data_IF_156938162140
#
_entry.id   IF_156938162140
#
_cell.length_a   1.000
_cell.length_b   1.000
_cell.length_c   1.000
_cell.angle_alpha   90.00
_cell.angle_beta   90.00
_cell.angle_gamma   90.00
#
_symmetry.space_group_name_H-M   'P 1'
#
loop_
_entity.id
_entity.type
_entity.pdbx_description
1 polymer ?
#
# COMPACT_ATOMS: atom_id res chain seq x y z
N UNK A 1 7.27 -20.66 27.30
CA UNK A 1 5.69 -20.37 27.00
C UNK A 1 5.36 -18.57 27.45
N UNK A 2 5.67 -18.15 26.85
CA UNK A 2 5.67 -16.45 27.01
C UNK A 2 4.33 -16.37 26.52
N UNK A 3 3.46 -15.82 27.36
CA UNK A 3 2.23 -15.46 27.10
C UNK A 3 1.55 -14.13 25.79
N UNK A 4 1.53 -14.26 24.50
CA UNK A 4 1.32 -13.37 23.79
C UNK A 4 0.22 -12.37 24.66
N UNK A 5 0.87 -11.39 25.26
CA UNK A 5 -0.35 -10.43 25.52
C UNK A 5 -1.19 -9.84 24.28
N UNK A 6 -2.39 -10.05 24.22
CA UNK A 6 -3.00 -10.13 23.48
C UNK A 6 -3.69 -8.42 23.50
N UNK A 7 -3.26 -8.19 22.62
CA UNK A 7 -3.84 -6.45 22.35
C UNK A 7 -5.41 -6.84 22.64
N UNK A 8 -6.03 -6.73 23.44
CA UNK A 8 -7.49 -6.87 23.79
C UNK A 8 -8.49 -5.46 23.44
N UNK A 9 -7.71 -4.92 22.27
CA UNK A 9 -8.49 -4.17 21.34
C UNK A 9 -9.27 -4.75 19.87
N UNK A 10 -10.44 -4.27 19.94
CA UNK A 10 -11.13 -4.77 18.16
C UNK A 10 -9.91 -4.22 17.70
N UNK A 11 -9.78 -5.62 16.36
CA UNK A 11 -8.90 -5.32 15.27
C UNK A 11 -9.55 -5.67 13.94
N UNK A 12 -9.36 -4.86 12.61
CA UNK A 12 -9.83 -5.59 11.93
C UNK A 12 -8.77 -4.91 10.54
N UNK A 13 -8.23 -5.75 9.91
CA UNK A 13 -7.52 -6.04 8.96
C UNK A 13 -6.10 -6.02 9.45
N UNK A 14 -6.28 -6.26 10.56
CA UNK A 14 -4.14 -6.03 11.82
C UNK A 14 -4.08 -4.66 11.75
N UNK A 15 -4.89 -3.78 11.89
CA UNK A 15 -5.24 -2.75 12.64
C UNK A 15 -5.97 -2.29 13.95
N UNK A 16 -5.86 -1.29 14.59
CA UNK A 16 -7.36 -1.40 15.60
C UNK A 16 -8.29 -0.71 14.87
N UNK A 17 -9.38 -1.11 15.17
CA UNK A 17 -10.52 -0.52 14.79
C UNK A 17 -10.74 1.34 14.58
N UNK A 18 -9.42 1.59 15.19
CA UNK A 18 -9.55 3.48 15.13
C UNK A 18 -8.32 4.07 14.33
N UNK A 19 -8.05 2.90 13.77
CA UNK A 19 -6.80 3.25 12.88
C UNK A 19 -7.33 3.80 11.21
N UNK A 20 -7.20 5.36 11.08
CA UNK A 20 -7.87 6.32 9.85
C UNK A 20 -8.10 5.04 8.68
N UNK A 21 -7.65 4.01 8.80
CA UNK A 21 -8.23 2.78 6.89
C UNK A 21 -9.58 2.35 7.94
N UNK A 22 -9.47 2.17 8.86
CA UNK A 22 -10.66 0.90 9.79
C UNK A 22 -11.85 2.51 9.80
N UNK A 23 -11.59 3.67 10.09
CA UNK A 23 -12.35 4.27 10.63
C UNK A 23 -13.20 5.16 9.34
N UNK A 24 -12.20 5.45 8.07
CA UNK A 24 -12.68 5.39 6.69
C UNK A 24 -13.75 4.13 6.07
N UNK A 25 -13.22 3.34 6.11
CA UNK A 25 -13.60 2.00 5.22
C UNK A 25 -15.43 2.17 6.11
N UNK A 26 -14.98 1.88 7.72
CA UNK A 26 -16.30 1.99 8.14
C UNK A 26 -17.53 3.32 8.19
N UNK A 27 -16.67 4.49 7.94
CA UNK A 27 -17.97 5.59 7.32
C UNK A 27 -18.45 5.60 6.41
N UNK A 28 -17.11 4.56 5.26
CA UNK A 28 -18.05 4.39 3.84
C UNK A 28 -19.12 3.60 3.43
N UNK A 29 -18.98 2.67 4.26
CA UNK A 29 -20.19 1.64 4.38
C UNK A 29 -20.92 2.05 5.29
N UNK A 30 -21.00 2.69 6.64
CA UNK A 30 -22.24 3.02 7.00
C UNK A 30 -22.77 3.93 5.96
N UNK A 31 -22.44 5.12 5.37
CA UNK A 31 -23.08 6.53 4.47
C UNK A 31 -23.51 5.63 3.53
N UNK A 32 -23.16 4.62 2.98
CA UNK A 32 -23.54 3.40 1.80
C UNK A 32 -25.13 2.38 2.31
N UNK A 33 -25.26 2.39 3.56
CA UNK A 33 -26.46 1.95 4.51
C UNK A 33 -26.82 2.60 4.46
N UNK A 34 -26.60 3.80 5.01
CA UNK A 34 -27.75 5.01 5.17
C UNK A 34 -28.37 5.34 3.88
N UNK A 35 -27.87 5.37 2.25
CA UNK A 35 -27.66 5.89 1.07
C UNK A 35 -29.03 4.52 1.23
N UNK A 36 -28.87 3.18 1.08
CA UNK A 36 -30.01 2.13 1.02
C UNK A 36 -31.07 2.07 2.09
N UNK A 37 -30.97 2.73 2.82
CA UNK A 37 -31.97 2.71 3.67
C UNK A 37 -33.06 3.83 3.07
N UNK A 38 -32.74 4.99 2.43
CA UNK A 38 -33.06 6.43 2.14
C UNK A 38 -33.40 5.79 0.53
N UNK A 39 -33.35 5.18 -0.05
CA UNK A 39 -34.22 4.34 -1.15
C UNK A 39 -32.90 4.29 -2.21
N UNK A 40 -31.88 4.75 -2.14
CA UNK A 40 -30.53 4.17 -2.77
C UNK A 40 -30.24 5.58 -3.84
N UNK A 41 -31.13 6.52 -4.22
CA UNK A 41 -31.24 7.69 -5.33
C UNK A 41 -32.18 8.68 -4.60
N UNK A 42 -31.81 9.97 -3.95
CA UNK A 42 -32.94 10.61 -2.75
C UNK A 42 -32.25 11.72 -2.18
N UNK A 43 -32.30 12.36 -1.06
CA UNK A 43 -31.99 13.27 -0.10
C UNK A 43 -30.67 13.50 -0.16
N UNK A 44 -29.71 11.96 0.21
CA UNK A 44 -28.28 11.63 0.44
C UNK A 44 -27.47 12.17 -1.06
N UNK A 45 -27.89 11.68 -1.94
CA UNK A 45 -27.36 11.77 -3.20
C UNK A 45 -27.30 13.44 -3.60
N UNK A 46 -28.78 13.82 -3.10
CA UNK A 46 -28.89 15.43 -3.54
C UNK A 46 -27.96 16.25 -3.23
N UNK A 47 -28.13 15.94 -1.30
CA UNK A 47 -27.47 17.38 -0.63
C UNK A 47 -26.04 16.96 -0.78
N UNK A 48 -25.43 15.90 -0.56
CA UNK A 48 -24.06 14.88 -0.48
C UNK A 48 -23.33 14.64 -1.51
N UNK A 49 -23.78 13.85 -2.95
CA UNK A 49 -23.09 13.84 -3.95
C UNK A 49 -22.52 15.40 -4.88
N UNK A 50 -21.42 15.06 -5.46
CA UNK A 50 -20.80 16.36 -6.25
C UNK A 50 -21.46 17.19 -7.52
N UNK A 51 -22.57 17.90 -7.61
CA UNK A 51 -23.24 18.54 -8.82
C UNK A 51 -22.65 19.84 -8.86
N UNK A 52 -21.64 20.36 -10.19
CA UNK A 52 -21.25 21.69 -10.16
C UNK A 52 -22.57 22.63 -9.87
N UNK A 53 -23.15 22.42 -10.23
CA UNK A 53 -24.15 23.41 -10.34
C UNK A 53 -24.66 24.18 -9.09
N UNK A 54 -24.85 22.93 -8.27
CA UNK A 54 -24.98 23.06 -6.49
C UNK A 54 -23.98 23.77 -5.91
N UNK A 55 -22.78 23.20 -5.95
CA UNK A 55 -21.62 23.87 -5.33
C UNK A 55 -21.63 25.45 -5.92
N UNK A 56 -21.77 25.94 -7.07
CA UNK A 56 -21.76 26.83 -7.74
C UNK A 56 -23.22 27.89 -6.50
N UNK A 57 -24.17 27.18 -6.29
CA UNK A 57 -25.38 27.87 -5.95
C UNK A 57 -25.07 27.47 -3.96
N UNK A 58 -23.83 27.24 -3.40
CA UNK A 58 -23.52 27.51 -2.19
C UNK A 58 -23.08 26.35 -1.40
N UNK A 59 -23.10 24.92 -1.98
CA UNK A 59 -23.44 23.51 -1.41
C UNK A 59 -21.97 23.28 -1.15
N UNK A 60 -21.09 23.84 -0.70
CA UNK A 60 -19.78 23.61 -0.91
C UNK A 60 -19.23 22.25 -0.46
N UNK A 61 -20.13 21.86 0.44
CA UNK A 61 -19.51 20.74 1.43
C UNK A 61 -19.25 19.48 0.61
N UNK A 62 -20.21 19.59 -0.73
CA UNK A 62 -20.20 18.37 -1.58
C UNK A 62 -18.57 18.09 -2.45
N UNK A 63 -17.54 19.08 -2.45
CA UNK A 63 -16.23 19.30 -2.74
C UNK A 63 -15.95 18.14 -1.77
N UNK A 64 -16.28 17.64 -0.38
CA UNK A 64 -15.68 16.49 0.06
C UNK A 64 -16.66 15.71 0.28
N UNK A 65 -17.89 15.77 0.85
CA UNK A 65 -18.69 15.02 1.10
C UNK A 65 -19.04 13.09 0.15
N UNK A 66 -19.17 13.65 -1.09
CA UNK A 66 -19.03 13.02 -2.37
C UNK A 66 -17.98 11.95 -2.31
N UNK A 67 -16.90 11.89 -1.29
CA UNK A 67 -15.95 11.06 -1.76
C UNK A 67 -16.81 9.76 -1.00
N UNK A 68 -17.74 10.14 0.26
CA UNK A 68 -18.17 8.92 0.78
C UNK A 68 -19.56 8.09 0.67
N UNK A 69 -19.89 8.78 -0.98
CA UNK A 69 -21.75 8.40 -1.28
C UNK A 69 -20.79 7.22 -2.15
N UNK A 70 -21.35 6.02 -2.39
CA UNK A 70 -21.45 5.15 -4.08
C UNK A 70 -22.78 4.58 -4.36
N UNK A 71 -22.18 3.93 -5.48
CA UNK A 71 -23.63 4.24 -5.98
C UNK A 71 -24.57 3.04 -6.17
N UNK A 72 -25.66 3.01 -5.50
CA UNK A 72 -26.62 1.90 -4.73
C UNK A 72 -27.45 0.87 -6.17
N UNK A 73 -27.26 1.84 -7.03
CA UNK A 73 -27.75 1.08 -8.57
C UNK A 73 -26.93 0.40 -9.32
N UNK A 74 -27.16 -0.92 -10.52
CA UNK A 74 -26.08 -1.80 -11.51
C UNK A 74 -26.00 -2.89 -10.48
N UNK A 75 -24.96 -3.18 -10.58
CA UNK A 75 -23.99 -4.67 -9.48
C UNK A 75 -23.99 -3.61 -8.23
N UNK A 76 -25.22 -4.26 -7.47
CA UNK A 76 -25.03 -3.26 -5.83
C UNK A 76 -23.96 -3.77 -5.20
N UNK A 77 -23.58 -2.86 -4.50
CA UNK A 77 -22.16 -3.00 -3.63
C UNK A 77 -20.62 -2.79 -4.32
N UNK A 78 -20.58 -3.22 -5.82
CA UNK A 78 -19.62 -3.65 -6.89
C UNK A 78 -18.37 -1.76 -6.49
N UNK A 79 -19.01 -1.01 -6.32
CA UNK A 79 -18.60 0.39 -6.69
C UNK A 79 -17.87 0.48 -5.40
N UNK A 80 -18.53 0.12 -3.82
CA UNK A 80 -17.98 0.75 -2.77
C UNK A 80 -16.64 -0.42 -2.89
N UNK A 81 -17.34 -1.33 -3.28
CA UNK A 81 -16.55 -3.00 -2.46
C UNK A 81 -15.05 -2.63 -3.22
N UNK A 82 -15.11 -2.35 -4.85
CA UNK A 82 -13.86 -1.75 -5.17
C UNK A 82 -13.10 -0.50 -4.62
N UNK A 83 -13.45 0.48 -4.30
CA UNK A 83 -12.88 1.15 -3.92
C UNK A 83 -12.15 0.89 -2.31
N UNK A 84 -13.03 0.86 -1.93
CA UNK A 84 -12.77 -0.08 -0.33
C UNK A 84 -11.67 -1.13 -0.53
N UNK A 85 -11.53 -2.13 -1.36
CA UNK A 85 -10.75 -2.93 -1.67
C UNK A 85 -9.24 -2.83 -1.89
N UNK A 86 -9.19 -1.61 -2.71
CA UNK A 86 -7.76 -1.21 -3.40
C UNK A 86 -7.06 0.05 -2.30
N UNK A 87 -8.13 0.77 -1.77
CA UNK A 87 -8.29 1.46 -0.32
C UNK A 87 -7.57 1.19 0.62
N UNK A 88 -8.39 -0.44 1.41
CA UNK A 88 -7.55 -1.12 2.47
C UNK A 88 -6.01 -1.50 1.82
N UNK A 89 -6.00 -2.85 0.80
CA UNK A 89 -5.00 -3.03 0.46
C UNK A 89 -4.06 -2.03 -0.01
N UNK A 90 -3.73 -1.19 -0.89
CA UNK A 90 -2.66 -0.08 -0.89
C UNK A 90 -2.30 0.80 0.32
N UNK A 91 -3.61 0.79 1.37
CA UNK A 91 -3.48 2.19 2.14
C UNK A 91 -2.47 0.93 3.61
N UNK A 92 -2.89 -0.32 3.35
CA UNK A 92 -2.27 -1.07 4.57
C UNK A 92 -0.79 -1.69 4.34
N UNK A 93 -0.64 -1.33 2.47
CA UNK A 93 0.76 -1.32 2.40
C UNK A 93 1.53 -0.26 2.47
N UNK A 94 0.89 0.86 2.61
CA UNK A 94 1.70 2.13 2.83
C UNK A 94 1.81 2.95 3.67
N UNK A 95 0.97 1.90 5.27
CA UNK A 95 0.64 2.43 6.85
C UNK A 95 1.94 1.53 7.22
N UNK A 96 2.78 0.61 6.29
CA UNK A 96 3.72 -0.10 6.87
C UNK A 96 4.73 0.80 7.11
N UNK A 97 5.09 2.18 5.82
CA UNK A 97 6.38 2.48 6.04
C UNK A 97 6.00 4.39 6.11
N UNK A 98 4.86 4.59 6.26
CA UNK A 98 4.47 5.75 6.36
C UNK A 98 3.58 6.13 7.84
N UNK A 99 3.87 6.95 9.00
CA UNK A 99 2.30 7.29 9.90
C UNK A 99 1.26 7.57 9.38
N UNK A 100 0.29 6.94 10.08
CA UNK A 100 -1.15 6.43 9.45
C UNK A 100 -1.75 8.09 8.96
N UNK A 101 -1.57 8.97 10.51
CA UNK A 101 -2.13 10.33 9.83
C UNK A 101 -1.31 11.26 8.34
N UNK A 102 -0.45 10.79 8.12
CA UNK A 102 0.31 11.28 6.52
C UNK A 102 -0.38 10.81 5.73
N UNK A 103 -0.55 9.36 5.80
CA UNK A 103 -1.43 8.45 4.68
C UNK A 103 -2.84 9.15 4.44
N UNK A 104 -3.33 9.62 5.66
CA UNK A 104 -4.94 10.30 5.62
C UNK A 104 -4.95 11.56 5.07
N UNK A 105 -4.14 12.57 5.38
CA UNK A 105 -4.08 13.56 4.94
C UNK A 105 -3.40 13.66 3.24
N UNK A 106 -2.89 12.78 2.71
CA UNK A 106 -2.86 12.49 1.03
C UNK A 106 -3.69 11.86 1.08
N UNK A 107 -4.65 11.27 1.21
CA UNK A 107 -6.07 10.47 0.81
C UNK A 107 -6.98 11.70 0.82
N UNK A 108 -7.37 12.43 1.99
CA UNK A 108 -8.02 13.61 2.26
C UNK A 108 -8.17 14.65 0.97
N UNK A 109 -6.72 15.04 0.96
CA UNK A 109 -6.24 15.76 -0.08
C UNK A 109 -6.78 15.21 -1.45
N UNK A 110 -6.18 14.28 -2.21
CA UNK A 110 -6.54 13.64 -3.21
C UNK A 110 -8.31 13.74 -3.49
N UNK A 111 -9.14 13.48 -2.41
CA UNK A 111 -10.42 13.58 -2.54
C UNK A 111 -10.72 14.75 -2.84
N UNK A 112 -10.59 16.12 -1.82
CA UNK A 112 -10.63 17.55 -2.16
C UNK A 112 -9.93 17.73 -3.78
N UNK A 113 -8.72 17.65 -3.96
CA UNK A 113 -8.71 17.85 -5.66
C UNK A 113 -9.52 17.22 -6.44
N UNK A 114 -9.74 15.72 -6.30
CA UNK A 114 -10.80 15.55 -7.37
C UNK A 114 -11.98 15.81 -7.41
N UNK A 115 -12.63 16.51 -6.20
CA UNK A 115 -14.01 17.51 -6.45
C UNK A 115 -13.89 18.37 -6.51
N UNK A 116 -12.60 19.15 -6.60
CA UNK A 116 -12.38 20.78 -7.39
C UNK A 116 -12.14 20.19 -8.99
N UNK A 117 -11.44 19.09 -9.61
CA UNK A 117 -11.33 19.13 -10.47
C UNK A 117 -12.60 18.64 -11.24
N UNK A 118 -13.33 18.17 -11.13
CA UNK A 118 -14.88 18.17 -11.48
C UNK A 118 -15.84 19.39 -11.56
N UNK A 119 -15.74 20.34 -10.66
CA UNK A 119 -16.59 21.51 -10.63
C UNK A 119 -15.08 22.67 -11.46
N UNK A 120 -13.99 22.05 -12.19
CA UNK A 120 -13.17 22.90 -12.87
C UNK A 120 -13.64 22.41 -14.41
N UNK A 121 -13.90 21.03 -14.50
CA UNK A 121 -13.97 20.46 -15.91
C UNK A 121 -15.52 21.59 -16.38
N UNK A 122 -16.50 21.52 -16.25
CA UNK A 122 -17.64 22.19 -17.08
C UNK A 122 -16.94 23.83 -17.54
N UNK A 123 -16.04 24.56 -17.12
CA UNK A 123 -15.67 25.42 -16.90
C UNK A 123 -14.51 25.47 -18.02
N UNK A 124 -13.75 24.31 -17.93
CA UNK A 124 -12.53 24.20 -18.90
C UNK A 124 -12.83 23.84 -20.10
N UNK A 125 -13.99 22.63 -20.49
CA UNK A 125 -14.79 23.16 -21.56
C UNK A 125 -15.27 23.78 -22.50
N UNK A 126 -16.17 24.75 -21.52
CA UNK A 126 -16.46 26.09 -21.92
C UNK A 126 -15.62 27.10 -22.64
N UNK A 127 -14.48 27.16 -21.58
CA UNK A 127 -13.75 27.98 -21.88
C UNK A 127 -12.66 28.11 -23.40
N UNK A 128 -12.39 26.64 -23.73
CA UNK A 128 -12.12 25.93 -24.53
C UNK A 128 -12.89 26.00 -26.26
N UNK A 129 -14.00 26.53 -25.65
CA UNK A 129 -15.20 25.83 -27.08
C UNK A 129 -15.46 24.77 -27.19
N UNK A 130 -15.27 23.69 -26.36
CA UNK A 130 -14.94 22.33 -26.59
C UNK A 130 -16.89 21.85 -26.41
N UNK A 131 -17.37 21.71 -27.79
CA UNK A 131 -18.72 21.23 -28.05
C UNK A 131 -18.80 19.28 -27.25
N UNK A 132 -19.35 19.77 -25.73
CA UNK A 132 -19.22 18.17 -25.40
C UNK A 132 -20.79 18.03 -25.64
N UNK A 133 -21.41 17.22 -25.83
CA UNK A 133 -22.43 16.58 -26.07
C UNK A 133 -23.55 16.31 -25.02
N UNK A 134 -22.63 16.14 -23.03
CA UNK A 134 -22.93 15.85 -21.99
C UNK A 134 -23.32 17.34 -21.50
N UNK A 135 -24.22 17.20 -20.39
CA UNK A 135 -24.25 18.33 -19.46
C UNK A 135 -22.84 18.15 -17.96
N UNK A 136 -22.37 18.54 -18.36
CA UNK A 136 -20.87 18.48 -17.30
C UNK A 136 -21.68 19.48 -15.79
N UNK A 137 -22.31 20.09 -15.93
CA UNK A 137 -22.85 21.18 -15.25
C UNK A 137 -24.06 20.85 -13.95
N UNK A 138 -24.64 19.86 -14.52
CA UNK A 138 -25.75 19.16 -13.90
C UNK A 138 -25.09 17.55 -13.50
N UNK A 139 -24.60 16.82 -13.98
CA UNK A 139 -23.79 15.39 -13.94
C UNK A 139 -23.12 15.58 -12.36
N UNK A 140 -23.91 14.38 -11.92
CA UNK A 140 -23.46 14.16 -10.60
C UNK A 140 -22.33 13.52 -10.10
N UNK A 141 -21.50 13.55 -9.55
CA UNK A 141 -20.34 12.25 -8.77
C UNK A 141 -20.13 12.33 -7.58
N UNK A 142 -19.92 10.73 -6.95
CA UNK A 142 -20.17 10.56 -6.48
C UNK A 142 -19.05 8.85 -6.50
N UNK A 143 -17.91 8.64 -5.08
CA UNK A 143 -17.40 7.41 -4.88
C UNK A 143 -16.04 8.23 -4.47
N UNK A 144 -15.45 7.42 -3.50
CA UNK A 144 -14.03 7.41 -2.80
C UNK A 144 -12.72 7.52 -4.15
N UNK A 145 -13.06 7.09 -5.29
CA UNK A 145 -12.53 6.76 -6.18
C UNK A 145 -11.25 7.89 -6.39
N UNK A 146 -11.25 9.19 -6.05
CA UNK A 146 -10.65 10.15 -6.31
C UNK A 146 -9.20 10.30 -5.46
N UNK A 147 -9.95 9.65 -4.28
CA UNK A 147 -9.32 9.53 -3.39
C UNK A 147 -7.95 7.98 -3.29
N UNK A 148 -8.66 7.05 -4.07
CA UNK A 148 -7.92 5.65 -3.97
C UNK A 148 -7.54 6.02 -5.35
N UNK A 149 -7.77 6.84 -6.42
CA UNK A 149 -6.17 7.18 -7.50
C UNK A 149 -5.37 7.99 -6.80
N UNK A 150 -5.40 9.07 -5.66
CA UNK A 150 -4.66 9.76 -5.06
C UNK A 150 -3.29 8.62 -4.08
N UNK A 151 -4.26 7.53 -3.78
CA UNK A 151 -3.24 6.70 -3.16
C UNK A 151 -2.77 5.57 -3.94
N UNK A 152 -2.89 5.00 -5.24
CA UNK A 152 -2.31 4.77 -6.00
C UNK A 152 -1.10 5.72 -6.67
N UNK A 153 -1.25 6.53 -6.50
CA UNK A 153 -0.28 7.71 -7.17
C UNK A 153 0.71 7.84 -6.08
N UNK A 154 0.39 7.89 -4.71
CA UNK A 154 1.32 7.54 -3.71
C UNK A 154 1.90 6.13 -3.95
N UNK A 155 1.49 4.98 -3.50
CA UNK A 155 1.96 3.51 -4.05
C UNK A 155 3.03 3.88 -5.08
N UNK A 156 2.48 4.39 -6.06
CA UNK A 156 3.58 4.87 -7.12
C UNK A 156 5.17 5.50 -6.66
N UNK A 157 5.13 6.58 -6.37
CA UNK A 157 6.27 7.35 -5.33
C UNK A 157 6.75 6.46 -4.32
N UNK A 158 5.82 5.73 -3.48
CA UNK A 158 6.79 5.21 -2.58
C UNK A 158 7.79 3.62 -2.95
N UNK A 159 7.10 3.07 -4.14
CA UNK A 159 7.18 1.53 -4.72
C UNK A 159 7.34 1.59 -5.73
N UNK A 160 7.50 2.61 -6.84
CA UNK A 160 7.58 3.18 -8.00
C UNK A 160 7.90 1.21 -8.74
N UNK A 161 9.13 0.98 -9.02
CA UNK A 161 9.32 -0.74 -9.46
C UNK A 161 8.96 -1.19 -9.06
N UNK A 162 7.76 -1.67 -7.99
CA UNK A 162 6.70 -2.75 -7.77
C UNK A 162 5.81 -2.90 -8.98
N UNK A 163 5.90 -4.37 -9.20
CA UNK A 163 4.80 -4.67 -10.33
C UNK A 163 3.64 -4.90 -9.63
N UNK A 164 2.53 -4.04 -10.22
CA UNK A 164 1.07 -4.27 -9.87
C UNK A 164 0.12 -4.65 -11.04
N UNK A 165 -1.15 -5.58 -10.89
CA UNK A 165 -2.00 -5.50 -11.77
C UNK A 165 -2.85 -4.40 -11.88
N UNK A 166 -3.51 -4.45 -12.90
CA UNK A 166 -3.84 -3.45 -13.17
C UNK A 166 -5.08 -4.02 -14.53
N UNK A 167 -6.17 -4.42 -13.40
CA UNK A 167 -7.09 -5.97 -14.35
C UNK A 167 -6.69 -7.22 -15.42
N UNK A 168 -5.59 -7.35 -16.03
CA UNK A 168 -5.13 -7.97 -16.68
C UNK A 168 -4.14 -7.91 -16.84
N UNK A 169 -3.10 -6.92 -17.08
CA UNK A 169 -1.56 -6.54 -17.17
C UNK A 169 -1.19 -6.20 -16.33
N UNK A 170 0.19 -6.72 -16.12
CA UNK A 170 1.53 -6.39 -15.15
C UNK A 170 2.58 -5.18 -15.63
N UNK A 171 2.15 -4.07 -14.69
CA UNK A 171 2.78 -2.48 -14.57
C UNK A 171 3.57 -2.84 -13.40
N UNK A 172 4.81 -1.35 -13.53
CA UNK A 172 5.38 -0.69 -12.52
C UNK A 172 4.53 0.24 -12.08
N UNK A 173 4.28 0.24 -10.64
CA UNK A 173 2.98 0.70 -10.02
C UNK A 173 3.36 2.64 -10.15
N UNK A 174 4.11 3.05 -10.60
CA UNK A 174 4.19 4.85 -10.88
C UNK A 174 3.91 4.83 -12.27
N UNK A 175 3.40 4.14 -13.19
CA UNK A 175 2.65 4.03 -14.04
C UNK A 175 1.00 3.61 -14.23
N UNK A 176 0.82 2.95 -13.23
CA UNK A 176 -0.58 2.77 -12.90
C UNK A 176 -1.69 3.30 -12.61
N UNK A 177 -1.73 4.27 -12.17
CA UNK A 177 -2.67 5.62 -11.82
C UNK A 177 -3.01 6.42 -13.24
N UNK A 178 -1.72 6.66 -13.79
CA UNK A 178 -1.91 7.37 -15.20
C UNK A 178 -2.71 6.95 -16.53
N UNK A 179 -1.86 4.89 -16.24
CA UNK A 179 -2.48 4.24 -17.19
C UNK A 179 -3.95 4.21 -17.34
N UNK A 180 -4.73 4.52 -15.58
CA UNK A 180 -5.95 4.26 -15.16
C UNK A 180 -6.63 5.64 -16.18
N UNK A 181 -6.47 6.31 -15.64
CA UNK A 181 -6.37 7.82 -15.83
C UNK A 181 -6.22 8.14 -17.22
N UNK A 182 -5.42 7.55 -17.99
CA UNK A 182 -5.38 8.06 -19.58
C UNK A 182 -6.86 7.12 -20.55
N UNK A 183 -6.40 6.30 -20.27
CA UNK A 183 -7.50 4.93 -20.54
C UNK A 183 -8.68 5.47 -20.01
N UNK A 184 -9.05 5.79 -18.91
CA UNK A 184 -10.36 6.38 -18.82
C UNK A 184 -11.15 7.59 -19.47
N UNK A 185 -10.16 8.62 -19.71
CA UNK A 185 -10.44 9.83 -20.87
C UNK A 185 -10.34 9.10 -21.84
N UNK A 186 -9.77 8.00 -22.68
CA UNK A 186 -10.03 7.59 -24.03
C UNK A 186 -11.35 7.02 -24.01
N UNK A 187 -11.61 5.89 -23.24
CA UNK A 187 -12.93 5.12 -23.22
C UNK A 187 -13.93 6.36 -22.62
N UNK A 188 -13.98 7.71 -22.32
CA UNK A 188 -15.02 8.90 -22.16
C UNK A 188 -15.24 9.16 -23.76
N UNK A 189 -14.21 9.89 -24.49
CA UNK A 189 -14.43 10.29 -26.15
C UNK A 189 -15.34 9.52 -26.54
N UNK A 190 -14.10 7.75 -26.20
CA UNK A 190 -14.95 6.87 -27.38
C UNK A 190 -16.52 6.78 -26.70
N UNK A 191 -17.17 6.50 -25.31
CA UNK A 191 -18.35 6.52 -25.26
C UNK A 191 -19.44 7.67 -25.52
N UNK A 192 -18.83 8.96 -25.67
CA UNK A 192 -19.39 10.02 -25.63
C UNK A 192 -19.89 10.73 -27.13
N UNK A 193 -18.45 10.50 -27.93
CA UNK A 193 -19.03 10.58 -29.29
C UNK A 193 -19.48 9.65 -30.15
N UNK A 194 -19.25 7.96 -29.75
CA UNK A 194 -19.61 6.89 -30.91
C UNK A 194 -20.72 6.79 -30.21
N UNK A 195 -21.08 6.23 -28.75
CA UNK A 195 -21.88 5.98 -28.41
C UNK A 195 -23.13 6.40 -27.43
N UNK A 196 -23.17 7.96 -27.36
CA UNK A 196 -23.56 8.96 -26.91
C UNK A 196 -24.09 8.18 -25.62
N UNK A 197 -23.14 7.64 -25.00
CA UNK A 197 -23.33 7.09 -23.64
C UNK A 197 -23.10 8.02 -22.26
N UNK A 198 -23.44 8.20 -21.48
CA UNK A 198 -23.42 8.64 -20.42
C UNK A 198 -22.27 8.12 -19.40
N UNK A 199 -21.39 9.11 -18.77
CA UNK A 199 -20.24 8.29 -17.85
C UNK A 199 -20.57 7.56 -17.44
N UNK A 200 -20.23 6.81 -17.30
CA UNK A 200 -20.14 5.01 -15.92
C UNK A 200 -18.96 5.23 -15.04
N UNK A 201 -17.47 6.59 -15.33
CA UNK A 201 -16.50 6.53 -14.15
C UNK A 201 -16.16 7.74 -14.31
N UNK A 202 -16.27 8.47 -12.87
CA UNK A 202 -16.05 10.30 -13.35
C UNK A 202 -14.09 10.15 -13.69
N UNK A 203 -13.44 10.26 -14.52
CA UNK A 203 -12.33 10.15 -15.04
C UNK A 203 -11.46 12.03 -14.30
N UNK A 204 -12.56 12.62 -14.82
CA UNK A 204 -11.86 14.07 -14.25
C UNK A 204 -11.69 14.34 -12.90
N UNK A 205 -12.22 13.21 -11.61
CA UNK A 205 -12.52 12.88 -10.72
C UNK A 205 -10.98 12.22 -9.56
N UNK A 206 -10.64 11.34 -11.08
CA UNK A 206 -9.43 10.72 -11.08
C UNK A 206 -8.54 11.02 -11.21
N UNK A 207 -8.22 12.13 -12.56
CA UNK A 207 -7.29 12.92 -12.21
C UNK A 207 -7.38 14.34 -11.10
N UNK A 208 -7.76 14.92 -10.99
CA UNK A 208 -8.13 15.71 -9.51
C UNK A 208 -7.40 15.05 -8.30
N UNK A 209 -7.98 14.17 -8.34
CA UNK A 209 -7.26 12.86 -7.07
C UNK A 209 -5.63 12.73 -7.51
N UNK A 210 -5.41 12.11 -8.25
CA UNK A 210 -3.72 11.91 -8.97
C UNK A 210 -2.78 13.38 -9.09
N UNK A 211 -3.67 14.46 -9.05
CA UNK A 211 -2.93 15.58 -8.92
C UNK A 211 -2.90 15.58 -7.39
N UNK A 212 -3.77 15.98 -6.83
CA UNK A 212 -3.84 16.25 -5.68
C UNK A 212 -2.55 15.33 -4.54
N UNK A 213 -2.75 14.31 -4.96
CA UNK A 213 -1.45 13.30 -4.25
C UNK A 213 -0.20 13.81 -4.50
N UNK A 214 0.09 14.00 -6.11
CA UNK A 214 1.31 14.26 -6.77
C UNK A 214 2.08 16.13 -5.57
N UNK A 215 0.87 16.92 -5.50
CA UNK A 215 1.13 17.89 -5.01
C UNK A 215 1.25 18.00 -3.64
N UNK A 216 0.66 17.19 -2.98
CA UNK A 216 0.67 17.34 -1.24
C UNK A 216 1.70 15.96 -0.55
N UNK A 217 1.96 15.00 -1.98
CA UNK A 217 2.88 13.77 -0.98
C UNK A 217 4.45 14.00 -0.65
N UNK A 218 4.88 14.80 -1.78
CA UNK A 218 6.75 15.31 -1.35
C UNK A 218 7.01 16.18 -0.31
N UNK A 219 5.77 16.71 0.25
CA UNK A 219 5.43 18.14 0.98
C UNK A 219 5.38 17.30 2.75
N UNK A 220 4.14 16.26 2.53
CA UNK A 220 4.01 15.66 3.89
C UNK A 220 5.15 14.73 4.03
N UNK A 221 5.21 13.92 3.11
CA UNK A 221 6.81 12.80 3.41
C UNK A 221 8.02 13.83 3.66
N UNK A 222 8.47 15.24 3.86
CA UNK A 222 9.06 15.86 3.89
C UNK A 222 10.02 15.93 4.86
N UNK A 223 9.71 15.83 5.86
CA UNK A 223 10.29 15.62 7.47
C UNK A 223 10.30 14.17 7.36
N UNK A 224 10.79 13.19 6.29
CA UNK A 224 11.50 12.19 6.36
C UNK A 224 12.41 11.85 4.75
N UNK A 225 11.65 12.90 4.08
CA UNK A 225 12.27 12.60 2.29
C UNK A 225 13.30 13.09 2.40
N UNK A 226 13.86 14.89 2.92
CA UNK A 226 14.94 15.26 3.03
C UNK A 226 16.29 14.96 3.50
N UNK A 227 15.09 13.34 4.82
CA UNK A 227 16.56 12.11 4.73
C UNK A 227 16.77 11.47 4.10
N UNK A 228 15.77 11.25 2.70
CA UNK A 228 15.32 10.49 1.47
C UNK A 228 16.77 10.16 0.84
N UNK A 229 17.07 11.76 0.65
CA UNK A 229 18.16 11.91 -0.68
C UNK A 229 19.02 11.10 -0.37
N UNK A 230 19.14 10.08 0.53
CA UNK A 230 20.25 8.63 0.67
C UNK A 230 19.43 7.57 0.34
N UNK A 231 18.25 7.63 -0.04
CA UNK A 231 17.37 6.36 -0.89
C UNK A 231 18.33 5.92 -1.97
N UNK A 232 19.95 5.90 -2.10
CA UNK A 232 20.74 5.19 -3.20
C UNK A 232 21.78 4.76 -2.38
N UNK A 233 21.83 3.19 -1.87
CA UNK A 233 23.05 2.78 -1.76
C UNK A 233 23.45 3.42 -0.89
N UNK A 234 23.96 3.78 0.33
CA UNK A 234 24.85 4.24 1.37
C UNK A 234 25.51 3.09 2.16
N UNK A 235 25.95 2.49 1.24
CA UNK A 235 27.38 1.49 2.18
C UNK A 235 27.42 2.34 3.62
N UNK A 236 27.40 2.16 4.62
CA UNK A 236 27.63 2.93 6.17
C UNK A 236 28.34 1.79 7.07
N UNK A 237 29.48 1.82 6.94
CA UNK A 237 30.41 1.00 8.18
C UNK A 237 29.88 2.39 9.29
N UNK A 238 29.03 1.70 10.02
CA UNK A 238 28.66 2.86 10.95
C UNK A 238 29.55 2.48 12.15
N UNK A 239 30.84 3.22 12.36
CA UNK A 239 31.34 3.16 13.60
C UNK A 239 30.45 3.35 14.79
N UNK A 240 29.91 2.39 15.25
CA UNK A 240 29.12 2.55 16.72
C UNK A 240 30.14 3.61 18.03
N UNK A 241 29.74 4.56 18.48
CA UNK A 241 30.09 5.64 19.80
C UNK A 241 28.74 4.56 20.55
N UNK A 242 29.19 4.04 21.90
CA UNK A 242 28.20 3.23 22.70
C UNK A 242 27.40 4.19 22.96
N UNK A 243 25.82 4.26 22.84
CA UNK A 243 24.91 4.66 23.58
C UNK A 243 23.71 3.48 24.34
N UNK A 244 23.65 3.80 25.83
CA UNK A 244 23.01 2.76 26.49
C UNK A 244 22.33 1.81 26.03
N UNK A 245 21.88 0.51 26.48
CA UNK A 245 21.34 -0.35 26.33
C UNK A 245 19.48 -0.38 25.97
N UNK A 246 19.39 -0.06 25.39
CA UNK A 246 17.63 -0.25 25.34
C UNK A 246 17.37 -2.20 25.31
N UNK A 247 16.69 -2.10 26.55
CA UNK A 247 15.69 -3.23 26.88
C UNK A 247 15.24 -4.16 25.59
N UNK A 248 15.44 -4.62 24.75
CA UNK A 248 14.91 -4.95 23.74
C UNK A 248 14.01 -6.14 24.20
N UNK A 249 12.81 -6.74 23.57
CA UNK A 249 11.98 -8.10 24.20
C UNK A 249 12.80 -9.02 23.82
N UNK A 250 12.64 -9.99 24.09
CA UNK A 250 13.29 -11.40 23.57
C UNK A 250 12.65 -12.11 22.40
N UNK A 251 11.95 -11.76 22.23
CA UNK A 251 10.86 -12.14 21.23
C UNK A 251 11.62 -11.21 19.77
N UNK A 252 11.94 -10.17 20.02
CA UNK A 252 12.27 -8.77 19.18
C UNK A 252 13.87 -8.65 18.87
N UNK A 253 14.67 -9.91 20.02
CA UNK A 253 16.45 -9.80 19.83
C UNK A 253 16.52 -11.62 18.92
N UNK A 254 15.05 -12.60 19.08
CA UNK A 254 15.38 -13.51 18.33
C UNK A 254 15.02 -13.54 16.69
N UNK A 255 14.02 -12.52 16.25
CA UNK A 255 13.45 -12.82 14.74
C UNK A 255 15.00 -11.55 14.29
N UNK A 256 15.19 -10.31 15.13
CA UNK A 256 16.34 -9.75 14.58
C UNK A 256 17.94 -10.35 14.51
N UNK A 257 18.20 -11.61 15.70
CA UNK A 257 19.11 -12.57 15.20
C UNK A 257 18.95 -13.85 14.34
N UNK A 258 17.81 -14.22 14.00
CA UNK A 258 17.46 -15.15 12.81
C UNK A 258 17.98 -13.81 11.87
N UNK A 259 17.21 -13.09 11.56
CA UNK A 259 17.51 -11.96 10.04
C UNK A 259 18.50 -12.10 9.73
N UNK A 260 19.89 -11.64 10.75
CA UNK A 260 21.34 -11.30 10.78
C UNK A 260 21.77 -12.58 10.32
N UNK A 261 21.23 -13.45 10.86
CA UNK A 261 22.23 -14.81 10.85
C UNK A 261 21.95 -15.54 9.46
N UNK A 262 20.51 -15.41 8.90
CA UNK A 262 20.05 -15.72 7.39
C UNK A 262 21.42 -14.60 6.71
N UNK A 263 21.19 -13.51 6.86
CA UNK A 263 21.99 -12.67 5.52
C UNK A 263 23.52 -13.17 5.68
N UNK A 264 23.82 -13.33 6.68
CA UNK A 264 25.31 -13.68 7.02
C UNK A 264 25.51 -15.16 5.98
N UNK A 265 24.89 -16.48 5.95
CA UNK A 265 24.56 -17.22 5.31
C UNK A 265 24.67 -17.34 3.92
N UNK A 266 23.98 -15.94 3.79
CA UNK A 266 23.74 -15.82 2.12
C UNK A 266 24.73 -15.50 1.83
N UNK A 267 25.91 -14.47 2.25
CA UNK A 267 26.99 -13.87 1.85
C UNK A 267 27.72 -15.12 1.75
N UNK A 268 27.62 -15.92 2.80
CA UNK A 268 28.74 -17.20 2.81
C UNK A 268 28.50 -18.07 1.61
N UNK A 269 27.05 -18.28 1.15
CA UNK A 269 26.88 -19.46 0.22
C UNK A 269 27.39 -18.50 -0.96
N UNK A 270 27.32 -17.04 -1.71
CA UNK A 270 27.87 -16.36 -2.73
C UNK A 270 29.24 -16.42 -2.95
N UNK A 271 30.24 -16.33 -1.21
CA UNK A 271 31.44 -15.87 -1.53
C UNK A 271 32.17 -17.51 -1.26
N UNK A 272 32.93 -17.59 -1.73
CA UNK A 272 34.37 -18.12 -0.78
C UNK A 272 34.08 -19.94 -0.90
N UNK A 273 35.85 -20.26 -0.68
CA UNK A 273 36.03 -21.73 0.10
C UNK A 273 35.71 -22.09 1.32
N UNK A 274 35.64 -23.64 1.20
CA UNK A 274 34.96 -24.34 2.38
C UNK A 274 35.87 -24.14 3.59
N UNK A 275 37.13 -23.80 3.19
CA UNK A 275 37.97 -23.85 4.29
C UNK A 275 37.68 -21.81 5.17
N UNK A 276 37.85 -21.33 4.05
CA UNK A 276 37.13 -19.95 4.62
C UNK A 276 35.90 -20.14 5.51
N UNK A 277 34.75 -20.30 4.94
CA UNK A 277 33.51 -20.73 5.77
C UNK A 277 33.26 -21.40 7.19
N UNK A 278 34.30 -21.96 7.39
CA UNK A 278 34.82 -22.52 8.54
C UNK A 278 35.15 -21.84 9.02
N UNK A 279 36.41 -21.04 9.10
CA UNK A 279 36.70 -20.26 9.55
C UNK A 279 36.08 -19.15 10.18
N UNK A 280 34.86 -18.50 9.59
CA UNK A 280 33.92 -17.82 9.59
C UNK A 280 32.73 -18.31 10.88
N UNK A 281 32.20 -19.61 10.58
CA UNK A 281 31.14 -20.00 11.26
C UNK A 281 31.76 -20.51 12.54
N UNK A 282 33.09 -21.34 13.04
CA UNK A 282 33.31 -21.73 13.97
C UNK A 282 33.19 -20.73 15.30
N UNK A 283 33.36 -19.31 15.05
CA UNK A 283 33.53 -18.52 16.41
C UNK A 283 31.84 -17.88 16.42
N UNK A 284 31.21 -18.26 15.47
CA UNK A 284 29.88 -17.95 15.81
C UNK A 284 28.61 -19.18 16.48
N UNK A 285 29.65 -19.71 16.86
CA UNK A 285 28.97 -21.05 17.51
C UNK A 285 27.69 -20.50 18.73
N UNK A 286 26.88 -21.31 19.04
CA UNK A 286 26.13 -20.67 20.50
C UNK A 286 26.32 -22.02 21.32
N UNK A 287 26.67 -21.63 22.74
CA UNK A 287 27.19 -22.94 23.69
C UNK A 287 25.92 -23.84 24.39
N UNK A 288 24.75 -23.08 23.51
CA UNK A 288 23.26 -24.03 24.59
C UNK A 288 22.25 -24.34 23.25
N UNK A 289 22.63 -24.51 21.78
CA UNK A 289 21.66 -24.98 20.95
C UNK A 289 20.89 -26.11 20.51
N UNK A 290 20.12 -27.03 21.29
CA UNK A 290 19.25 -27.64 21.08
C UNK A 290 18.98 -28.26 19.95
N UNK A 291 18.41 -27.97 19.23
CA UNK A 291 18.20 -27.58 17.64
C UNK A 291 19.25 -28.84 17.44
N UNK A 292 18.87 -29.98 16.99
CA UNK A 292 19.62 -30.81 15.61
C UNK A 292 20.83 -31.18 16.01
N UNK A 293 21.27 -31.62 17.77
CA UNK A 293 22.66 -31.90 17.88
C UNK A 293 23.55 -32.99 16.98
N UNK A 294 24.64 -32.69 16.79
CA UNK A 294 25.60 -33.38 15.79
C UNK A 294 25.28 -35.11 16.09
N UNK A 295 25.02 -35.92 16.86
CA UNK A 295 24.45 -37.47 16.62
C UNK A 295 23.51 -37.43 15.74
N UNK A 296 22.78 -36.31 15.66
CA UNK A 296 21.20 -36.82 15.17
C UNK A 296 21.03 -35.75 14.01
N UNK A 297 22.18 -35.03 13.63
CA UNK A 297 21.95 -34.40 12.51
C UNK A 297 21.64 -34.64 10.87
N UNK A 298 20.64 -34.52 10.31
CA UNK A 298 20.14 -35.19 9.25
C UNK A 298 20.06 -33.54 8.47
N UNK A 299 20.41 -33.33 7.18
CA UNK A 299 20.39 -31.96 6.05
C UNK A 299 19.26 -32.03 5.61
N UNK A 300 18.31 -33.24 5.17
CA UNK A 300 17.24 -32.77 4.82
C UNK A 300 15.77 -33.44 5.76
N UNK A 301 15.80 -33.92 7.21
CA UNK A 301 15.17 -33.83 8.19
C UNK A 301 14.80 -32.70 8.16
N UNK A 302 12.72 -32.32 8.42
CA UNK A 302 12.12 -31.43 8.65
C UNK A 302 12.82 -30.96 10.37
N UNK A 303 12.89 -31.33 10.97
CA UNK A 303 13.67 -31.05 12.29
C UNK A 303 14.84 -30.02 12.22
N UNK A 304 15.57 -30.87 11.53
CA UNK A 304 17.02 -29.59 11.31
C UNK A 304 17.05 -28.72 10.42
N UNK A 305 15.43 -28.14 9.72
CA UNK A 305 16.00 -27.42 8.36
C UNK A 305 15.11 -25.78 9.55
N UNK A 306 14.77 -26.50 10.67
CA UNK A 306 14.08 -25.37 11.47
C UNK A 306 15.54 -24.80 12.46
N UNK A 307 16.47 -25.12 12.05
CA UNK A 307 17.93 -24.06 12.23
C UNK A 307 18.97 -24.39 11.25
N UNK A 308 18.26 -24.15 10.02
CA UNK A 308 19.38 -23.54 8.76
C UNK A 308 19.82 -22.05 8.97
N UNK A 309 18.91 -21.59 9.37
CA UNK A 309 19.72 -20.20 9.97
C UNK A 309 20.56 -20.35 11.29
N UNK A 310 20.92 -21.09 11.14
CA UNK A 310 21.84 -21.11 13.17
C UNK A 310 23.31 -21.44 12.58
N UNK A 311 24.24 -20.76 12.79
CA UNK A 311 25.57 -20.93 12.27
C UNK A 311 25.93 -22.44 12.94
N UNK A 312 25.65 -23.16 14.23
CA UNK A 312 25.74 -24.38 14.43
C UNK A 312 25.33 -25.18 13.44
N UNK A 313 24.61 -25.14 13.29
CA UNK A 313 23.82 -25.81 11.88
C UNK A 313 24.66 -25.89 10.38
N UNK A 314 24.97 -24.40 10.15
CA UNK A 314 25.07 -24.58 9.23
C UNK A 314 26.76 -24.52 8.81
N UNK A 315 27.29 -24.63 10.03
CA UNK A 315 28.60 -25.57 9.99
C UNK A 315 28.28 -27.60 9.88
N UNK A 316 27.99 -27.66 10.81
CA UNK A 316 27.70 -29.00 10.65
C UNK A 316 27.04 -29.58 9.17
N UNK A 317 26.48 -28.68 8.16
CA UNK A 317 25.65 -29.01 7.29
C UNK A 317 27.36 -28.95 6.30
N UNK A 318 28.34 -27.73 6.06
CA UNK A 318 29.76 -28.04 5.49
C UNK A 318 30.23 -29.90 5.87
N UNK A 319 30.33 -29.84 7.01
CA UNK A 319 31.29 -30.52 7.29
C UNK A 319 30.77 -32.29 6.25
N UNK A 320 29.08 -32.25 6.90
CA UNK A 320 28.76 -33.64 6.31
C UNK A 320 28.97 -33.01 4.47
N UNK A 321 28.43 -32.34 4.23
CA UNK A 321 28.98 -31.77 2.46
C UNK A 321 30.21 -32.02 2.08
N UNK A 322 31.47 -32.03 2.54
CA UNK A 322 32.71 -32.39 2.80
C UNK A 322 32.24 -33.81 2.77
N UNK A 323 32.54 -34.39 3.90
CA UNK A 323 33.00 -35.40 3.90
C UNK A 323 32.33 -36.45 2.88
N UNK A 324 30.80 -36.07 2.57
CA UNK A 324 30.24 -36.65 1.06
C UNK A 324 30.95 -36.63 -0.62
N UNK A 325 31.88 -35.44 -0.54
CA UNK A 325 33.05 -35.12 -1.49
C UNK A 325 33.80 -36.29 -1.22
N UNK A 326 34.74 -36.04 -0.10
CA UNK A 326 36.02 -36.99 -0.35
C UNK A 326 35.48 -38.41 -0.03
N UNK A 327 34.31 -38.82 0.13
CA UNK A 327 34.22 -40.29 0.14
C UNK A 327 33.52 -40.90 -1.60
N UNK A 328 33.45 -39.67 -2.41
CA UNK A 328 32.91 -40.16 -3.77
C UNK A 328 34.62 -40.09 -5.17
N UNK A 329 35.63 -40.09 -4.36
CA UNK A 329 36.87 -40.19 -4.92
C UNK A 329 37.75 -41.73 -4.98
#
# INVERSE_FOLDING_TARGET
MAKRKYRNGISLFGYSVFHPINLLLIANVFVYIMQLLAGGTGILEYYFALTPSRVFQGYYWQIFSYGFLHEAYGIPFAHLFFNMYVFVMFGGLICKYIPSWKFTVIYVAAVLMGGISVILAPVFVQILGIHYPMDLLHTTTLGASGGVTGILVLFGILFPETEVFLIFFRMRARYAAWIFVGGGFIADIVSVYYFHSPFVVSNSCHLGGAIGAILVAPWILKDGFLNSGKIFLKKTAQKNSPSKPKVLSLEEDWDSQTKKNRELLNELAQSITYSEKKIFLTPLQQTNVNLCPPPTFQPKDPFCLRCEWFPNCALRKLNTDQESDFGRI
#
